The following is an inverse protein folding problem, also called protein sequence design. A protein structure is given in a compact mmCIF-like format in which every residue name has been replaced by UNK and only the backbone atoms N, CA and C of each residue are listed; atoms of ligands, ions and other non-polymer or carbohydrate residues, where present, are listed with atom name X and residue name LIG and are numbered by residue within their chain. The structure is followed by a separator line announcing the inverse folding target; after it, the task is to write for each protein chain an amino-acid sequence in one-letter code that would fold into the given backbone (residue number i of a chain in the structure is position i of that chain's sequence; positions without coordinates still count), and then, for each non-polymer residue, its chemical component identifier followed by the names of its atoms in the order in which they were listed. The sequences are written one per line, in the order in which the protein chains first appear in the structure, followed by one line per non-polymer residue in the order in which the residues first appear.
data_IF_354984480684
#
_entry.id   IF_354984480684
#
_cell.length_a   1.000
_cell.length_b   1.000
_cell.length_c   1.000
_cell.angle_alpha   90.00
_cell.angle_beta   90.00
_cell.angle_gamma   90.00
#
_symmetry.space_group_name_H-M   'P 1'
#
loop_
_entity.id
_entity.type
_entity.pdbx_description
1 polymer ?
#
# COMPACT_ATOMS: atom_id res chain seq x y z
N UNK A 1 66.93 -15.61 7.81
CA UNK A 1 65.82 -15.55 9.09
C UNK A 1 64.53 -15.20 9.43
N UNK A 2 64.23 -15.84 9.01
CA UNK A 2 62.36 -15.64 8.99
C UNK A 2 61.98 -15.84 10.43
N UNK A 3 61.44 -15.18 11.21
CA UNK A 3 60.71 -15.17 12.31
C UNK A 3 59.16 -16.57 12.28
N UNK A 4 59.27 -17.34 13.42
CA UNK A 4 57.72 -18.40 13.57
C UNK A 4 56.58 -16.83 13.07
N UNK A 5 55.79 -17.68 12.61
CA UNK A 5 54.26 -17.02 12.40
C UNK A 5 53.42 -17.02 13.41
N UNK A 6 53.28 -15.96 13.71
CA UNK A 6 51.90 -15.44 14.36
C UNK A 6 50.64 -16.43 14.38
N UNK A 7 50.11 -17.79 14.89
CA UNK A 7 48.55 -18.34 15.08
C UNK A 7 47.73 -17.19 15.04
N UNK A 8 47.04 -16.92 13.81
CA UNK A 8 45.64 -16.25 13.92
C UNK A 8 44.63 -17.06 14.38
N UNK A 9 44.38 -17.04 15.77
CA UNK A 9 43.21 -17.73 16.51
C UNK A 9 42.18 -17.47 15.54
N UNK A 10 41.53 -18.24 15.66
CA UNK A 10 39.89 -18.11 14.98
C UNK A 10 39.22 -17.25 16.11
N UNK A 11 38.72 -15.99 15.60
CA UNK A 11 37.94 -15.22 16.75
C UNK A 11 36.23 -15.75 16.86
N UNK A 12 36.17 -17.04 17.89
CA UNK A 12 34.80 -16.92 17.90
C UNK A 12 33.97 -15.80 18.39
N UNK A 13 32.43 -15.71 18.02
CA UNK A 13 31.87 -14.68 18.68
C UNK A 13 31.41 -14.58 19.66
N UNK A 14 31.97 -15.70 20.57
CA UNK A 14 31.33 -15.67 21.81
C UNK A 14 31.44 -14.31 22.86
N UNK A 15 32.90 -13.89 22.61
CA UNK A 15 33.24 -12.81 23.49
C UNK A 15 32.34 -11.37 23.14
N UNK A 16 31.33 -11.33 22.66
CA UNK A 16 30.41 -10.02 22.27
C UNK A 16 29.18 -9.95 23.66
N UNK A 17 29.01 -11.11 23.87
CA UNK A 17 27.70 -11.47 25.14
C UNK A 17 27.53 -9.95 26.05
N UNK A 18 28.70 -10.34 26.51
CA UNK A 18 28.88 -9.34 28.05
C UNK A 18 28.99 -7.80 27.90
N UNK A 19 29.06 -7.48 26.36
CA UNK A 19 28.84 -5.77 26.02
C UNK A 19 27.05 -5.79 25.95
N UNK A 20 26.78 -6.39 25.70
CA UNK A 20 25.26 -5.94 25.07
C UNK A 20 24.41 -5.40 26.42
N UNK A 21 24.52 -6.14 27.26
CA UNK A 21 23.56 -5.44 28.29
C UNK A 21 23.94 -4.15 28.83
N UNK A 22 25.12 -3.32 28.47
CA UNK A 22 24.89 -2.17 28.94
C UNK A 22 24.61 -1.15 27.64
N UNK A 23 23.92 -1.86 26.58
CA UNK A 23 23.55 -1.18 25.41
C UNK A 23 22.05 -1.12 25.66
N UNK A 24 21.32 -0.56 24.58
CA UNK A 24 19.73 -0.09 24.32
C UNK A 24 19.18 -1.83 24.14
N UNK A 25 20.21 -2.57 23.02
CA UNK A 25 19.95 -4.29 22.57
C UNK A 25 19.96 -4.98 24.24
N UNK A 26 19.88 -4.51 25.22
CA UNK A 26 19.73 -5.29 26.34
C UNK A 26 18.91 -6.43 26.82
N UNK A 27 17.35 -5.73 25.96
CA UNK A 27 16.71 -6.90 26.07
C UNK A 27 16.33 -8.09 25.17
N UNK A 28 17.82 -8.05 24.21
CA UNK A 28 17.81 -9.10 23.83
C UNK A 28 18.54 -10.71 24.17
N UNK A 29 19.21 -10.02 25.46
CA UNK A 29 19.62 -11.05 26.19
C UNK A 29 18.51 -11.43 27.60
N UNK A 30 18.10 -10.64 27.87
CA UNK A 30 16.97 -10.74 29.21
C UNK A 30 16.28 -11.96 28.71
N UNK A 31 15.77 -12.61 29.91
CA UNK A 31 14.80 -13.34 29.91
C UNK A 31 13.53 -12.99 30.04
N UNK A 32 13.06 -11.58 30.08
CA UNK A 32 11.96 -10.35 29.78
C UNK A 32 11.28 -10.64 28.41
N UNK A 33 9.90 -10.80 28.41
CA UNK A 33 9.26 -10.64 27.47
C UNK A 33 9.94 -9.15 26.48
N UNK A 34 9.78 -9.46 25.09
CA UNK A 34 9.82 -8.13 24.12
C UNK A 34 8.75 -7.66 24.33
N UNK A 35 8.71 -5.98 24.94
CA UNK A 35 7.92 -5.18 25.03
C UNK A 35 8.10 -4.16 23.48
N UNK A 36 6.44 -3.51 23.05
CA UNK A 36 6.65 -2.73 22.23
C UNK A 36 7.45 -1.56 22.34
N UNK A 37 7.86 -1.11 23.23
CA UNK A 37 8.94 0.26 23.55
C UNK A 37 10.83 -0.10 23.28
N UNK A 38 10.59 -1.50 22.76
CA UNK A 38 12.10 -2.14 22.84
C UNK A 38 12.81 -1.31 21.82
N UNK A 39 13.41 -0.80 21.29
CA UNK A 39 14.16 -0.10 20.15
C UNK A 39 15.20 -1.44 19.26
N UNK A 40 14.82 -1.50 18.31
CA UNK A 40 15.91 -2.62 17.58
C UNK A 40 16.59 -1.73 17.17
N UNK A 41 17.61 -2.04 16.68
CA UNK A 41 18.76 -1.70 16.03
C UNK A 41 18.44 -1.39 14.41
N UNK A 42 18.03 -0.16 14.06
CA UNK A 42 17.84 0.24 12.92
C UNK A 42 19.32 -0.71 11.63
N UNK A 43 18.77 -1.24 10.59
CA UNK A 43 19.52 -2.06 9.55
C UNK A 43 19.80 -0.80 8.47
N UNK A 44 21.10 -0.47 8.26
CA UNK A 44 21.64 0.71 7.63
C UNK A 44 21.82 -0.32 5.74
N UNK A 45 20.50 0.15 5.35
CA UNK A 45 20.69 -0.63 3.53
C UNK A 45 21.57 0.12 2.91
N UNK A 46 22.76 0.02 2.32
CA UNK A 46 23.83 0.90 1.25
C UNK A 46 22.89 1.09 0.05
N UNK A 47 22.48 2.02 -1.16
CA UNK A 47 22.07 1.86 -2.34
C UNK A 47 23.22 1.18 -2.97
N UNK A 48 22.62 0.06 -3.67
CA UNK A 48 23.70 -0.88 -4.55
C UNK A 48 23.63 0.22 -5.99
N UNK A 49 24.25 0.60 -6.37
CA UNK A 49 24.11 1.44 -7.63
C UNK A 49 23.86 0.27 -9.11
N UNK A 50 23.28 0.69 -10.13
CA UNK A 50 22.88 -0.33 -11.20
C UNK A 50 24.61 -0.45 -11.62
N UNK A 51 24.62 -2.05 -12.08
CA UNK A 51 25.85 -2.33 -12.23
C UNK A 51 26.07 -1.40 -14.23
N UNK A 52 27.28 -0.66 -14.64
CA UNK A 52 27.39 0.11 -15.53
C UNK A 52 28.43 -1.22 -16.15
N UNK A 53 27.79 -1.68 -17.70
CA UNK A 53 28.69 -3.04 -18.41
C UNK A 53 29.60 -2.18 -19.00
N UNK A 54 30.34 -2.18 -18.32
CA UNK A 54 31.70 -1.51 -19.05
C UNK A 54 32.30 -2.27 -19.82
N UNK A 55 33.44 -2.36 -21.31
CA UNK A 55 34.06 -2.99 -21.80
C UNK A 55 33.25 -3.92 -22.62
N UNK A 56 31.92 -3.80 -22.97
CA UNK A 56 31.14 -4.62 -23.76
C UNK A 56 32.13 -4.72 -24.82
N UNK A 57 32.44 -3.80 -25.71
CA UNK A 57 32.78 -3.98 -26.92
C UNK A 57 34.29 -4.15 -27.33
N UNK A 58 34.79 -4.36 -25.90
CA UNK A 58 36.24 -4.90 -25.61
C UNK A 58 36.49 -6.72 -25.87
N UNK A 59 35.03 -6.61 -25.04
CA UNK A 59 34.83 -8.15 -24.49
C UNK A 59 34.26 -8.63 -26.12
N UNK A 60 33.92 -8.21 -26.74
CA UNK A 60 33.22 -8.91 -28.35
C UNK A 60 33.96 -8.95 -29.38
N UNK A 61 35.43 -8.37 -29.17
CA UNK A 61 36.78 -8.43 -29.99
C UNK A 61 37.33 -10.29 -29.69
N UNK A 62 37.71 -10.54 -31.17
CA UNK A 62 37.97 -11.76 -31.04
C UNK A 62 39.34 -11.74 -30.49
N UNK A 63 40.03 -12.35 -29.89
CA UNK A 63 41.53 -12.45 -29.24
C UNK A 63 42.74 -12.59 -30.59
N UNK A 64 43.42 -12.20 -30.40
CA UNK A 64 44.61 -12.37 -31.82
C UNK A 64 45.60 -12.96 -31.35
N UNK A 65 45.86 -13.29 -30.00
CA UNK A 65 47.19 -13.72 -28.95
C UNK A 65 46.47 -14.87 -28.18
N UNK A 66 47.38 -15.68 -27.60
CA UNK A 66 46.93 -16.75 -26.98
C UNK A 66 46.27 -16.34 -25.44
N UNK A 67 47.92 -14.91 -25.03
CA UNK A 67 47.65 -14.12 -23.70
C UNK A 67 46.60 -13.20 -23.83
N UNK A 68 45.82 -12.72 -24.31
CA UNK A 68 44.23 -11.90 -24.82
C UNK A 68 43.36 -12.70 -24.52
N UNK A 69 43.70 -13.96 -25.47
CA UNK A 69 42.27 -15.35 -24.84
C UNK A 69 42.21 -15.44 -23.05
N UNK A 70 43.23 -15.40 -22.38
CA UNK A 70 43.09 -15.90 -21.27
C UNK A 70 43.43 -14.69 -20.42
N UNK A 71 42.92 -13.00 -20.87
CA UNK A 71 42.88 -12.06 -19.87
C UNK A 71 41.38 -11.80 -20.48
N UNK A 72 40.86 -12.21 -21.08
CA UNK A 72 39.31 -12.06 -21.58
C UNK A 72 38.82 -13.23 -21.01
N UNK A 73 38.94 -14.65 -20.67
CA UNK A 73 38.40 -15.46 -20.08
C UNK A 73 38.48 -14.91 -18.59
N UNK A 74 39.50 -15.28 -18.05
CA UNK A 74 40.14 -14.64 -16.09
C UNK A 74 38.64 -12.73 -16.04
N UNK A 75 38.70 -11.95 -17.38
CA UNK A 75 37.74 -10.84 -16.92
C UNK A 75 36.43 -11.46 -16.88
N UNK A 76 36.38 -12.57 -17.93
CA UNK A 76 34.36 -12.86 -17.97
C UNK A 76 34.21 -13.65 -16.71
N UNK A 77 35.28 -14.26 -15.87
CA UNK A 77 35.01 -14.98 -14.75
C UNK A 77 35.00 -14.24 -13.49
N UNK A 78 35.72 -12.89 -13.18
CA UNK A 78 35.93 -11.85 -12.35
C UNK A 78 34.71 -11.17 -12.57
N UNK A 79 34.17 -10.98 -13.73
CA UNK A 79 32.49 -10.25 -14.02
C UNK A 79 31.27 -11.24 -12.93
N UNK A 80 31.86 -12.52 -13.02
CA UNK A 80 30.30 -13.63 -13.31
C UNK A 80 29.83 -13.87 -11.82
N UNK A 81 31.39 -13.63 -11.55
CA UNK A 81 31.96 -13.60 -9.44
C UNK A 81 31.27 -12.36 -8.73
N UNK A 82 31.93 -11.29 -9.50
CA UNK A 82 30.87 -9.99 -8.93
C UNK A 82 30.00 -9.96 -9.43
N UNK A 83 28.57 -10.12 -10.37
CA UNK A 83 27.41 -10.65 -10.89
C UNK A 83 26.60 -10.71 -9.69
N UNK A 84 27.46 -11.94 -9.10
CA UNK A 84 27.20 -13.27 -8.14
C UNK A 84 26.96 -12.65 -6.71
N UNK A 85 27.97 -11.85 -6.36
CA UNK A 85 28.36 -11.14 -5.17
C UNK A 85 26.93 -9.98 -5.09
N UNK A 86 26.70 -9.30 -6.08
CA UNK A 86 26.08 -8.33 -6.01
C UNK A 86 24.80 -8.49 -5.97
N UNK A 87 23.92 -9.85 -6.63
CA UNK A 87 22.38 -10.53 -6.44
C UNK A 87 22.88 -10.83 -5.39
N UNK A 88 23.59 -11.51 -4.27
CA UNK A 88 23.62 -12.07 -2.92
C UNK A 88 23.10 -10.66 -2.39
N UNK A 89 24.20 -9.99 -2.41
CA UNK A 89 23.87 -8.50 -1.44
C UNK A 89 22.15 -7.98 -1.51
N UNK A 90 22.15 -7.95 -2.77
CA UNK A 90 20.48 -7.39 -3.12
C UNK A 90 19.68 -8.02 -2.43
N UNK A 91 19.83 -9.64 -2.54
CA UNK A 91 18.90 -10.54 -2.02
C UNK A 91 18.92 -10.42 -0.27
N UNK A 92 19.91 -10.16 0.23
CA UNK A 92 20.18 -9.72 1.59
C UNK A 92 19.62 -8.26 2.32
N UNK A 93 19.55 -7.20 1.25
CA UNK A 93 19.03 -5.88 0.99
C UNK A 93 17.33 -6.40 1.75
N UNK A 94 16.93 -7.13 0.05
CA UNK A 94 15.77 -7.01 0.54
C UNK A 94 15.21 -7.61 1.50
N UNK A 95 16.04 -8.96 1.86
CA UNK A 95 15.26 -9.73 2.83
C UNK A 95 15.41 -8.56 4.21
N UNK A 96 16.26 -7.50 4.37
CA UNK A 96 16.71 -6.95 5.52
C UNK A 96 15.37 -5.92 5.93
N UNK A 97 14.99 -5.62 4.39
CA UNK A 97 13.68 -4.24 4.23
C UNK A 97 12.49 -4.97 4.97
N UNK A 98 12.18 -6.47 4.92
CA UNK A 98 10.98 -6.90 4.48
C UNK A 98 11.28 -7.62 6.26
N UNK A 99 12.15 -8.32 6.59
CA UNK A 99 12.09 -7.96 7.94
C UNK A 99 11.82 -6.80 8.78
N UNK A 100 12.67 -5.55 8.55
CA UNK A 100 11.87 -4.22 9.34
C UNK A 100 10.52 -4.26 9.03
N UNK A 101 10.03 -3.91 7.56
CA UNK A 101 8.27 -4.05 7.41
C UNK A 101 7.49 -5.16 8.30
N UNK A 102 7.95 -6.12 8.65
CA UNK A 102 7.68 -7.40 8.95
C UNK A 102 7.47 -6.94 11.10
N UNK A 103 8.66 -7.18 11.12
CA UNK A 103 8.78 -6.36 12.99
C UNK A 103 8.16 -5.25 13.03
N UNK A 104 8.15 -4.15 12.32
CA UNK A 104 7.32 -3.07 12.59
C UNK A 104 5.76 -3.61 12.79
N UNK A 105 5.29 -3.85 11.60
CA UNK A 105 3.63 -4.44 11.92
C UNK A 105 3.81 -5.72 13.29
N UNK A 106 4.17 -6.48 13.80
CA UNK A 106 4.56 -6.94 14.50
C UNK A 106 4.81 -6.25 15.90
N UNK A 107 5.59 -5.35 16.21
CA UNK A 107 5.06 -4.22 16.96
C UNK A 107 4.07 -3.27 17.50
N UNK A 108 2.95 -2.93 16.37
CA UNK A 108 2.17 -2.50 16.36
C UNK A 108 1.03 -3.20 16.85
N UNK A 109 1.03 -4.63 16.45
CA UNK A 109 0.16 -5.57 17.11
C UNK A 109 0.46 -5.72 18.34
N UNK A 110 1.84 -5.71 19.22
CA UNK A 110 2.06 -5.66 20.65
C UNK A 110 1.69 -4.68 21.26
N UNK A 111 1.79 -3.37 21.07
CA UNK A 111 1.48 -1.75 21.03
C UNK A 111 -0.11 -2.08 21.72
N UNK A 112 -0.37 -2.21 20.54
CA UNK A 112 -2.07 -2.58 20.32
C UNK A 112 -2.46 -3.15 21.94
N UNK A 113 -1.86 -4.41 21.61
CA UNK A 113 -2.33 -5.50 23.09
C UNK A 113 -1.90 -5.33 24.18
N UNK A 114 -0.80 -4.54 24.37
CA UNK A 114 -0.15 -3.32 25.72
C UNK A 114 -1.14 -2.30 26.03
N UNK A 115 -2.09 -1.77 24.93
CA UNK A 115 -2.68 -0.27 25.23
C UNK A 115 -4.25 -1.31 25.53
N UNK A 116 -4.80 -2.33 24.91
CA UNK A 116 -5.49 -2.84 25.05
C UNK A 116 -6.11 -3.47 26.66
N UNK A 117 -4.68 -4.23 27.21
CA UNK A 117 -4.56 -4.94 28.25
C UNK A 117 -4.75 -3.48 29.43
N UNK A 118 -4.13 -1.85 29.01
CA UNK A 118 -4.35 -1.25 30.09
C UNK A 118 -5.48 -0.65 30.47
N UNK A 119 -5.85 -0.64 29.01
CA UNK A 119 -8.14 0.27 28.99
C UNK A 119 -8.89 -0.66 30.22
N UNK A 120 -8.61 -2.39 29.45
CA UNK A 120 -8.96 -3.01 30.28
C UNK A 120 -8.86 -3.16 31.62
N UNK A 121 -7.87 -2.68 32.31
CA UNK A 121 -8.07 -2.44 33.67
C UNK A 121 -8.26 -0.88 34.04
N UNK A 122 -8.53 0.18 33.21
CA UNK A 122 -9.27 0.81 33.53
C UNK A 122 -10.44 1.08 34.07
N UNK A 123 -11.66 -0.21 32.86
CA UNK A 123 -12.73 0.23 33.03
C UNK A 123 -13.50 -0.60 34.00
N UNK A 124 -12.75 -1.20 34.82
CA UNK A 124 -13.26 -2.33 36.11
C UNK A 124 -12.99 -0.89 37.01
N UNK A 125 -13.94 -0.29 37.27
CA UNK A 125 -14.47 0.83 38.18
C UNK A 125 -13.38 0.50 39.49
N UNK A 126 -12.34 1.09 39.46
CA UNK A 126 -11.11 1.43 40.61
C UNK A 126 -11.56 0.34 41.78
N UNK A 127 -11.20 -0.92 41.29
CA UNK A 127 -11.28 -2.32 42.40
C UNK A 127 -9.34 -1.87 42.62
N UNK A 128 -9.23 -1.47 43.91
CA UNK A 128 -7.89 -1.00 44.49
C UNK A 128 -7.89 -2.26 45.27
N UNK A 129 -8.67 -3.85 44.98
CA UNK A 129 -8.76 -5.02 45.42
C UNK A 129 -9.54 -4.53 46.28
N UNK A 130 -10.13 -3.76 47.28
CA UNK A 130 -11.12 -3.38 48.51
C UNK A 130 -12.00 -3.42 48.32
N UNK A 131 -12.97 -4.43 48.89
CA UNK A 131 -14.64 -4.17 49.08
C UNK A 131 -14.60 -2.63 49.86
N UNK A 132 -15.40 -1.83 48.99
CA UNK A 132 -15.95 0.02 49.05
C UNK A 132 -17.04 -0.75 48.87
N UNK A 133 -17.79 -0.27 50.26
CA UNK A 133 -19.45 -0.22 50.65
C UNK A 133 -19.92 0.06 49.51
N UNK A 134 -20.99 -0.26 48.64
CA UNK A 134 -21.23 0.25 47.83
C UNK A 134 -22.86 0.75 48.15
N UNK A 135 -22.85 1.90 49.03
CA UNK A 135 -23.66 2.12 50.26
C UNK A 135 -23.72 3.91 49.98
N UNK A 136 -22.58 4.51 49.38
CA UNK A 136 -22.18 5.80 49.35
C UNK A 136 -23.30 6.54 47.72
N UNK A 137 -23.36 7.71 47.53
CA UNK A 137 -23.97 8.68 46.49
C UNK A 137 -22.60 8.56 45.68
N UNK A 138 -21.75 8.53 45.84
CA UNK A 138 -20.31 8.43 45.18
C UNK A 138 -20.88 7.29 43.79
N UNK A 139 -21.25 5.98 43.87
CA UNK A 139 -21.33 4.41 43.29
C UNK A 139 -22.44 5.13 42.51
N UNK A 140 -23.61 5.65 43.17
CA UNK A 140 -24.92 6.03 41.98
C UNK A 140 -24.32 6.88 41.27
N UNK A 141 -23.27 8.05 41.71
CA UNK A 141 -22.78 9.42 40.73
C UNK A 141 -22.15 8.95 38.98
N UNK A 142 -21.30 7.52 39.30
CA UNK A 142 -20.54 7.20 38.83
C UNK A 142 -21.23 5.80 37.92
N UNK A 143 -22.36 5.30 38.31
CA UNK A 143 -22.83 4.42 37.76
C UNK A 143 -23.95 5.05 36.74
N UNK A 144 -24.11 6.45 36.86
CA UNK A 144 -25.05 7.26 36.02
C UNK A 144 -24.56 8.09 34.88
N UNK A 145 -23.07 8.21 35.57
CA UNK A 145 -22.35 9.09 34.25
C UNK A 145 -21.74 7.49 33.40
N UNK A 146 -21.41 6.69 34.09
CA UNK A 146 -21.54 5.29 32.77
C UNK A 146 -22.57 5.27 31.95
N UNK A 147 -23.48 5.35 32.56
CA UNK A 147 -24.63 4.93 31.92
C UNK A 147 -25.06 5.82 30.90
N UNK A 148 -24.57 7.45 31.26
CA UNK A 148 -25.12 8.08 30.16
C UNK A 148 -24.19 8.07 29.29
N UNK A 149 -22.89 7.87 29.46
CA UNK A 149 -21.78 8.05 28.38
C UNK A 149 -22.59 6.66 27.28
N UNK A 150 -22.75 5.35 27.92
CA UNK A 150 -23.40 4.13 26.97
C UNK A 150 -24.26 4.80 25.82
N UNK A 151 -25.12 5.33 26.69
CA UNK A 151 -26.23 6.32 25.77
C UNK A 151 -25.94 6.86 24.59
N UNK A 152 -24.76 8.14 25.09
CA UNK A 152 -24.28 8.91 24.02
C UNK A 152 -23.49 7.84 23.23
N UNK A 153 -22.73 7.17 23.56
CA UNK A 153 -21.90 6.25 22.79
C UNK A 153 -22.59 5.58 21.15
N UNK A 154 -23.68 4.77 22.37
CA UNK A 154 -24.70 4.22 21.26
C UNK A 154 -25.54 5.19 20.51
N UNK A 155 -25.57 6.11 20.90
CA UNK A 155 -26.22 7.63 19.96
C UNK A 155 -25.64 7.78 19.06
N UNK A 156 -23.91 7.82 18.87
CA UNK A 156 -23.27 8.09 18.43
C UNK A 156 -23.18 7.42 16.92
N UNK A 157 -22.87 5.69 17.30
CA UNK A 157 -22.94 4.98 16.48
C UNK A 157 -24.48 5.06 15.59
N UNK A 158 -25.55 5.10 15.97
CA UNK A 158 -26.63 5.29 15.58
C UNK A 158 -26.45 6.20 14.30
N UNK A 159 -25.62 7.20 14.52
CA UNK A 159 -25.70 8.29 13.81
C UNK A 159 -24.99 8.08 13.05
N UNK A 160 -23.54 7.47 13.02
CA UNK A 160 -22.29 6.85 12.08
C UNK A 160 -22.91 6.24 11.33
N UNK A 161 -23.87 4.89 11.42
CA UNK A 161 -24.10 3.87 10.66
C UNK A 161 -25.27 4.18 9.36
N UNK A 162 -26.10 5.12 9.85
CA UNK A 162 -27.26 5.94 9.12
C UNK A 162 -26.61 7.45 8.15
N UNK A 163 -25.04 7.60 8.31
CA UNK A 163 -24.11 8.61 7.79
C UNK A 163 -23.65 7.73 6.58
N UNK A 164 -22.93 6.25 7.34
CA UNK A 164 -22.49 5.16 5.54
C UNK A 164 -23.61 5.12 5.11
N UNK A 165 -25.04 4.70 5.53
CA UNK A 165 -25.71 3.34 4.71
C UNK A 165 -26.30 5.26 3.48
N UNK A 166 -26.33 6.30 4.05
CA UNK A 166 -26.88 7.13 2.81
C UNK A 166 -25.43 7.86 2.36
N UNK A 167 -24.52 7.97 2.44
CA UNK A 167 -23.71 7.48 1.43
C UNK A 167 -23.42 6.50 0.49
N UNK A 168 -23.86 5.36 0.94
CA UNK A 168 -23.99 4.32 -0.16
C UNK A 168 -24.57 4.43 -1.14
N UNK A 169 -25.91 4.50 -0.51
CA UNK A 169 -26.94 5.41 -1.57
C UNK A 169 -26.52 5.97 -2.28
N UNK A 170 -25.88 7.36 -2.11
CA UNK A 170 -25.48 8.26 -3.07
C UNK A 170 -24.70 7.75 -4.03
N UNK A 171 -23.40 6.90 -3.65
CA UNK A 171 -22.47 6.31 -4.34
C UNK A 171 -23.31 5.72 -5.58
N UNK A 172 -24.14 4.36 -4.87
CA UNK A 172 -24.66 3.69 -5.75
C UNK A 172 -26.02 4.65 -6.81
N UNK A 173 -26.51 5.61 -6.84
CA UNK A 173 -26.89 6.36 -7.53
C UNK A 173 -26.34 7.19 -8.38
N UNK A 174 -24.63 8.07 -7.88
CA UNK A 174 -23.75 8.35 -8.77
C UNK A 174 -23.47 7.33 -9.64
N UNK A 175 -23.18 6.00 -9.68
CA UNK A 175 -22.60 5.28 -10.34
C UNK A 175 -23.90 4.66 -11.59
N UNK A 176 -25.65 4.83 -10.88
CA UNK A 176 -25.93 4.33 -11.82
C UNK A 176 -26.22 5.51 -12.99
N UNK A 177 -26.00 7.03 -12.62
CA UNK A 177 -25.93 8.34 -13.65
C UNK A 177 -24.57 8.20 -14.48
N UNK A 178 -23.69 7.75 -13.75
CA UNK A 178 -22.21 7.66 -14.57
C UNK A 178 -22.46 6.64 -16.09
N UNK A 179 -23.23 5.58 -15.21
CA UNK A 179 -23.28 4.46 -16.74
C UNK A 179 -23.93 4.80 -17.61
N UNK A 180 -25.08 5.57 -17.64
CA UNK A 180 -25.65 6.61 -18.36
C UNK A 180 -25.40 7.57 -19.30
N UNK A 181 -24.34 7.92 -18.43
CA UNK A 181 -23.59 9.07 -19.17
C UNK A 181 -22.60 8.53 -20.33
N UNK A 182 -21.92 7.43 -19.54
CA UNK A 182 -20.94 6.63 -20.60
C UNK A 182 -21.59 5.99 -21.81
N UNK A 183 -22.77 5.14 -22.05
CA UNK A 183 -23.45 4.89 -22.74
C UNK A 183 -23.69 5.67 -23.73
N UNK A 184 -24.52 7.12 -23.21
CA UNK A 184 -24.49 8.40 -24.32
C UNK A 184 -23.29 8.74 -24.83
N UNK A 185 -22.34 9.08 -24.05
CA UNK A 185 -20.97 9.28 -24.73
C UNK A 185 -20.49 8.10 -25.84
N UNK A 186 -20.65 7.18 -25.75
CA UNK A 186 -20.25 6.18 -26.55
C UNK A 186 -21.01 6.58 -28.11
N UNK A 187 -22.51 6.76 -27.90
CA UNK A 187 -23.39 6.61 -29.12
C UNK A 187 -23.05 7.84 -29.63
N UNK A 188 -22.56 9.16 -28.98
CA UNK A 188 -22.14 10.08 -29.53
C UNK A 188 -20.71 9.90 -30.33
N UNK A 189 -19.65 9.11 -29.66
CA UNK A 189 -18.38 8.72 -30.52
C UNK A 189 -19.14 7.87 -31.63
N UNK A 190 -19.53 6.74 -31.32
CA UNK A 190 -19.62 5.89 -32.23
C UNK A 190 -20.98 6.62 -33.56
N UNK A 191 -21.47 7.60 -33.26
CA UNK A 191 -21.54 8.57 -34.55
C UNK A 191 -20.90 9.32 -35.33
N UNK A 192 -19.86 9.64 -34.51
CA UNK A 192 -18.55 10.34 -35.00
C UNK A 192 -17.68 9.62 -35.78
N UNK A 193 -17.63 8.58 -35.54
CA UNK A 193 -17.05 7.38 -35.91
C UNK A 193 -17.78 6.89 -37.66
N UNK A 194 -18.42 6.78 -37.65
CA UNK A 194 -19.37 6.53 -39.00
C UNK A 194 -19.47 7.87 -39.26
N UNK A 195 -19.34 9.15 -39.43
CA UNK A 195 -19.26 10.19 -40.20
C UNK A 195 -17.70 10.58 -40.64
N UNK A 196 -16.66 10.11 -39.75
CA UNK A 196 -15.35 10.04 -40.07
C UNK A 196 -15.17 9.35 -41.43
N UNK A 197 -15.82 7.82 -41.26
CA UNK A 197 -15.65 7.19 -42.15
C UNK A 197 -16.01 7.19 -43.61
N UNK A 198 -17.73 7.89 -43.38
CA UNK A 198 -17.82 8.57 -44.25
C UNK A 198 -17.18 9.20 -45.27
N UNK A 199 -16.82 10.86 -44.32
CA UNK A 199 -15.70 11.61 -44.72
C UNK A 199 -14.54 10.77 -45.74
N UNK A 200 -13.85 9.59 -45.09
CA UNK A 200 -13.04 9.25 -45.81
C UNK A 200 -13.08 8.45 -47.18
N UNK A 201 -14.13 7.70 -47.14
CA UNK A 201 -14.76 6.93 -48.16
C UNK A 201 -14.51 8.57 -49.26
N UNK A 202 -15.56 9.25 -48.87
CA UNK A 202 -15.75 10.31 -49.45
C UNK A 202 -14.52 11.26 -50.36
N UNK A 203 -13.52 11.11 -49.50
CA UNK A 203 -12.02 11.89 -50.02
C UNK A 203 -11.30 11.04 -50.98
N UNK A 204 -11.41 9.67 -50.49
CA UNK A 204 -10.71 8.80 -51.46
C UNK A 204 -11.20 8.71 -52.68
N UNK A 205 -12.72 9.12 -52.89
CA UNK A 205 -13.43 8.74 -54.55
C UNK A 205 -12.83 9.79 -55.15
N UNK A 206 -12.80 11.22 -54.32
CA UNK A 206 -12.44 12.18 -54.60
C UNK A 206 -11.05 12.30 -55.39
N UNK A 207 -10.19 11.82 -54.87
CA UNK A 207 -8.86 11.93 -55.21
C UNK A 207 -8.68 10.59 -56.18
N UNK A 208 -9.87 9.65 -56.63
CA UNK A 208 -10.10 8.69 -57.56
C UNK A 208 -10.61 9.51 -59.29
N UNK A 209 -11.30 10.21 -58.90
CA UNK A 209 -12.48 11.15 -59.93
C UNK A 209 -11.05 12.58 -59.73
N UNK A 210 -10.13 12.44 -59.75
CA UNK A 210 -9.22 13.37 -59.59
C UNK A 210 -9.73 15.06 -59.47
N UNK A 211 -11.25 14.95 -58.63
CA UNK A 211 -11.92 16.11 -58.07
C UNK A 211 -11.38 16.61 -56.68
N UNK A 212 -11.61 17.67 -56.58
CA UNK A 212 -11.69 18.59 -55.19
C UNK A 212 -12.91 18.32 -54.29
N UNK A 213 -12.39 17.05 -53.11
CA UNK A 213 -13.07 17.28 -52.08
C UNK A 213 -13.89 18.50 -51.32
N UNK A 214 -15.25 18.50 -51.43
CA UNK A 214 -15.90 20.02 -51.07
C UNK A 214 -16.30 19.62 -49.27
N UNK A 215 -15.94 18.63 -48.90
CA UNK A 215 -16.31 18.13 -47.57
C UNK A 215 -15.39 17.99 -46.77
N UNK A 216 -15.40 18.90 -45.44
CA UNK A 216 -14.72 19.37 -44.38
C UNK A 216 -14.77 18.00 -43.26
N UNK A 217 -13.66 18.06 -42.75
CA UNK A 217 -13.57 17.10 -41.71
C UNK A 217 -14.42 16.76 -41.12
N UNK A 218 -14.92 15.49 -40.49
CA UNK A 218 -15.93 16.02 -39.40
C UNK A 218 -14.77 16.18 -37.65
N UNK A 219 -15.29 17.33 -36.82
CA UNK A 219 -14.43 17.34 -35.68
C UNK A 219 -14.83 16.54 -34.37
N UNK A 220 -14.01 16.20 -34.16
CA UNK A 220 -13.83 15.19 -32.53
C UNK A 220 -14.68 16.54 -31.41
N UNK A 221 -15.97 15.21 -30.95
CA UNK A 221 -16.66 15.81 -30.46
C UNK A 221 -15.64 16.17 -29.24
N UNK A 222 -15.84 17.02 -28.08
CA UNK A 222 -15.50 17.70 -27.19
C UNK A 222 -16.73 17.63 -25.89
N UNK A 223 -16.17 18.11 -24.78
CA UNK A 223 -17.14 18.23 -23.64
C UNK A 223 -17.80 20.08 -24.01
N UNK A 224 -17.54 20.76 -24.82
CA UNK A 224 -17.25 21.90 -25.12
C UNK A 224 -17.70 22.82 -26.64
N UNK A 225 -17.41 21.24 -27.20
CA UNK A 225 -17.44 21.23 -28.88
C UNK A 225 -17.58 20.28 -29.62
N UNK A 226 -18.65 20.14 -30.96
CA UNK A 226 -18.99 18.82 -31.14
C UNK A 226 -20.39 18.88 -31.52
N UNK A 227 -20.95 18.52 -32.28
CA UNK A 227 -23.03 18.52 -32.34
C UNK A 227 -22.99 17.13 -32.57
N UNK A 228 -23.63 16.43 -31.65
CA UNK A 228 -23.85 17.02 -30.00
C UNK A 228 -22.24 16.41 -29.17
N UNK A 229 -22.46 17.42 -28.23
CA UNK A 229 -21.18 17.88 -27.55
C UNK A 229 -21.52 16.47 -26.51
N UNK A 230 -20.07 16.38 -25.93
CA UNK A 230 -20.09 15.04 -24.88
C UNK A 230 -20.78 15.54 -23.39
N UNK A 231 -20.85 14.44 -22.98
CA UNK A 231 -22.08 14.81 -21.58
C UNK A 231 -20.61 15.05 -20.18
N UNK A 232 -20.49 15.95 -19.47
CA UNK A 232 -19.56 16.04 -18.46
C UNK A 232 -19.90 15.26 -17.41
N UNK A 233 -18.59 14.74 -17.00
CA UNK A 233 -18.48 13.65 -15.79
C UNK A 233 -19.33 14.44 -14.08
N UNK A 234 -20.20 13.84 -13.58
CA UNK A 234 -20.90 14.11 -12.20
C UNK A 234 -19.50 14.13 -11.26
N UNK A 235 -19.03 14.65 -10.35
CA UNK A 235 -18.50 14.67 -9.16
C UNK A 235 -18.55 13.50 -8.31
N UNK A 236 -18.10 12.42 -8.10
CA UNK A 236 -18.31 11.24 -6.93
C UNK A 236 -18.89 11.66 -5.48
N UNK A 237 -19.31 11.05 -5.05
CA UNK A 237 -19.90 11.75 -3.48
C UNK A 237 -19.05 11.43 -2.68
N UNK A 238 -18.44 12.76 -1.84
CA UNK A 238 -17.18 12.30 -0.67
C UNK A 238 -18.13 11.85 0.47
N UNK A 239 -17.32 10.96 1.14
CA UNK A 239 -18.19 10.03 2.38
C UNK A 239 -18.17 11.09 3.80
N UNK A 240 -17.02 12.14 3.98
CA UNK A 240 -17.13 13.13 4.60
C UNK A 240 -18.47 14.33 4.76
N UNK A 241 -19.39 14.42 3.71
CA UNK A 241 -20.34 15.16 3.70
C UNK A 241 -21.54 14.40 4.34
N UNK A 242 -21.64 13.08 4.31
CA UNK A 242 -22.84 12.05 5.31
C UNK A 242 -22.60 11.84 6.25
N UNK A 243 -20.71 11.84 6.97
CA UNK A 243 -21.03 11.06 8.21
C UNK A 243 -20.73 12.33 9.14
N UNK A 244 -20.44 13.47 8.63
CA UNK A 244 -20.13 14.52 9.64
C UNK A 244 -21.92 15.82 9.14
N UNK A 245 -23.00 15.33 9.88
CA UNK A 245 -23.98 15.83 9.69
C UNK A 245 -23.68 17.32 9.28
N UNK A 246 -23.97 17.66 8.20
CA UNK A 246 -24.14 19.11 7.80
C UNK A 246 -24.37 20.45 9.15
N UNK A 247 -23.93 20.54 9.75
CA UNK A 247 -23.41 20.93 10.92
C UNK A 247 -22.56 22.37 10.86
N UNK A 248 -22.31 22.78 9.76
CA UNK A 248 -21.23 24.21 10.07
C UNK A 248 -21.40 24.85 8.44
N UNK A 249 -21.52 25.85 8.18
CA UNK A 249 -20.87 26.93 7.47
C UNK A 249 -19.59 27.12 7.81
N UNK A 250 -18.82 26.80 7.03
CA UNK A 250 -17.41 27.40 6.31
C UNK A 250 -16.88 28.84 7.96
N UNK A 251 -15.81 27.95 8.21
CA UNK A 251 -14.72 28.69 8.31
C UNK A 251 -12.97 27.97 8.73
N UNK A 252 -12.17 27.95 8.62
CA UNK A 252 -10.86 27.35 8.39
C UNK A 252 -10.53 25.94 8.96
N UNK A 253 -9.90 25.54 8.18
CA UNK A 253 -8.39 25.11 8.09
C UNK A 253 -7.97 24.81 9.10
N UNK A 254 -8.02 23.61 9.44
CA UNK A 254 -6.18 23.03 10.26
C UNK A 254 -6.50 21.73 9.25
N UNK A 255 -5.43 21.44 8.31
CA UNK A 255 -4.66 20.33 7.61
C UNK A 255 -4.36 18.84 8.97
N UNK A 256 -5.40 17.67 9.22
CA UNK A 256 -4.45 16.66 9.48
C UNK A 256 -5.17 15.40 8.78
N UNK A 257 -4.26 15.01 8.13
CA UNK A 257 -4.13 14.22 6.99
C UNK A 257 -4.06 12.80 7.62
N UNK A 258 -5.25 12.03 7.75
CA UNK A 258 -4.77 11.02 8.66
C UNK A 258 -5.70 9.84 7.74
N UNK A 259 -5.14 9.51 5.92
CA UNK A 259 -5.33 8.74 5.20
C UNK A 259 -5.43 7.22 6.05
N UNK A 260 -6.37 6.10 6.73
CA UNK A 260 -6.40 4.93 7.40
C UNK A 260 -7.11 4.20 5.85
N UNK A 261 -6.42 4.04 5.12
CA UNK A 261 -7.17 2.95 4.14
C UNK A 261 -7.42 1.58 5.21
N UNK A 262 -8.52 1.55 5.58
CA UNK A 262 -9.21 -0.32 5.03
C UNK A 262 -9.18 -0.87 4.22
N UNK A 263 -8.15 -1.68 4.07
CA UNK A 263 -8.14 -3.18 2.89
C UNK A 263 -9.17 -3.79 4.12
N UNK A 264 -10.34 -3.85 3.49
CA UNK A 264 -11.26 -5.33 3.78
C UNK A 264 -10.94 -6.31 2.70
N UNK A 265 -10.20 -6.95 3.74
CA UNK A 265 -9.81 -8.08 3.24
C UNK A 265 -11.26 -9.39 2.99
N UNK A 266 -10.90 -9.44 1.93
CA UNK A 266 -12.18 -10.11 1.03
C UNK A 266 -11.69 -11.79 1.59
N UNK A 267 -12.25 -12.60 2.54
CA UNK A 267 -12.36 -13.84 2.87
C UNK A 267 -13.13 -14.17 1.44
N UNK A 268 -12.40 -14.92 0.64
CA UNK A 268 -12.87 -15.88 -0.62
C UNK A 268 -13.28 -17.14 -0.61
N UNK A 269 -13.98 -17.04 1.03
CA UNK A 269 -15.04 -18.68 1.18
C UNK A 269 -15.20 -19.52 0.06
N UNK A 270 -14.76 -20.23 -1.03
CA UNK A 270 -14.56 -20.66 -1.99
C UNK A 270 -15.09 -22.52 -1.75
N UNK A 271 -15.57 -22.36 -1.32
CA UNK A 271 -16.74 -23.68 -0.74
C UNK A 271 -17.71 -24.30 -1.90
N UNK A 272 -17.02 -24.89 -2.59
CA UNK A 272 -18.02 -25.69 -3.89
C UNK A 272 -17.74 -26.99 -3.89
N UNK A 273 -17.83 -27.53 -2.57
CA UNK A 273 -18.78 -29.04 -2.43
C UNK A 273 -20.21 -29.19 -3.66
N UNK A 274 -19.75 -30.17 -4.65
CA UNK A 274 -20.95 -30.51 -5.50
C UNK A 274 -20.49 -32.07 -6.62
N UNK A 275 -20.16 -32.95 -6.01
CA UNK A 275 -20.87 -34.21 -6.24
C UNK A 275 -20.50 -34.91 -7.62
N UNK A 276 -20.23 -35.80 -7.47
CA UNK A 276 -20.49 -37.15 -8.04
C UNK A 276 -21.61 -36.84 -9.41
N UNK A 277 -21.62 -37.53 -10.45
CA UNK A 277 -21.83 -38.36 -11.15
C UNK A 277 -20.97 -39.32 -11.83
N UNK A 278 -20.77 -40.39 -11.62
CA UNK A 278 -21.32 -42.00 -11.75
C UNK A 278 -21.09 -42.52 -13.14
N UNK A 279 -20.34 -43.43 -13.43
CA UNK A 279 -20.39 -44.53 -13.98
C UNK A 279 -20.76 -44.62 -15.46
N UNK A 280 -19.80 -45.21 -15.99
CA UNK A 280 -19.73 -46.27 -17.11
C UNK A 280 -18.40 -45.86 -17.96
#
# INVERSE_FOLDING_TARGET
MPGPSDETQPCTPTRSRVSLSSTSAAFLISDSPIQSTSQLPKLSTVYISPRKKCYVELLAQEPKTEQERQLQAALRESDKYYNLQKETMTGLQAQSVLHEMYTGRVRGQLEYREEKASLKKSGKLNMDGRAKLLSGDEVYDVVKEHTEWKKAEAAAATKKKAGWESYKNAVDDWKAHERVRKEKNEMILQTYQKAVKKWEAERDNAKYEHRRAHWTKPGKPTTTKGDPPLHKTTPKPKQADYIRGKGKERAEADDDDSEDEEDLDGDGDGDNDGEDNNEL
#
